data_IF_069017121133
#
_entry.id   IF_069017121133
#
_cell.length_a   1.000
_cell.length_b   1.000
_cell.length_c   1.000
_cell.angle_alpha   90.00
_cell.angle_beta   90.00
_cell.angle_gamma   90.00
#
_symmetry.space_group_name_H-M   'P 1'
#
loop_
_entity.id
_entity.type
_entity.pdbx_description
1 polymer ?
#
# COMPACT_ATOMS: atom_id res chain seq x y z
N UNK A 1 -10.82 -12.39 -15.20
CA UNK A 1 -10.38 -12.18 -14.09
C UNK A 1 -9.04 -11.70 -14.22
N UNK A 2 -8.99 -9.93 -13.52
CA UNK A 2 -8.30 -9.38 -13.57
C UNK A 2 -6.91 -9.71 -12.67
N UNK A 3 -5.47 -9.51 -13.17
CA UNK A 3 -4.22 -9.98 -11.99
C UNK A 3 -3.98 -8.36 -11.49
N UNK A 4 -3.39 -8.46 -9.79
CA UNK A 4 -3.12 -7.15 -9.37
C UNK A 4 -1.56 -7.91 -8.69
N UNK A 5 -0.13 -7.44 -9.30
CA UNK A 5 0.98 -7.01 -8.46
C UNK A 5 1.10 -6.29 -7.29
N UNK A 6 0.80 -6.74 -6.03
CA UNK A 6 1.71 -5.51 -4.94
C UNK A 6 2.49 -5.21 -4.43
N UNK A 7 4.00 -5.05 -4.67
CA UNK A 7 5.26 -4.62 -4.50
C UNK A 7 5.15 -3.87 -3.51
N UNK A 8 6.01 -3.87 -2.37
CA UNK A 8 6.35 -3.98 -1.34
C UNK A 8 6.79 -4.71 -0.09
N UNK A 9 7.47 -4.10 0.90
CA UNK A 9 7.45 -4.98 2.24
C UNK A 9 6.21 -4.94 3.24
N UNK A 10 6.42 -6.54 3.74
CA UNK A 10 6.02 -7.06 5.02
C UNK A 10 6.50 -7.07 6.45
N UNK A 11 6.68 -6.67 7.48
CA UNK A 11 7.48 -6.57 8.60
C UNK A 11 7.07 -7.28 9.36
N UNK A 12 7.61 -8.11 10.99
CA UNK A 12 7.36 -8.43 11.39
C UNK A 12 6.68 -7.36 12.05
N UNK A 13 5.58 -7.51 13.32
CA UNK A 13 5.36 -6.68 14.57
C UNK A 13 6.08 -7.14 15.72
N UNK A 14 6.37 -6.25 16.79
CA UNK A 14 6.02 -6.83 17.85
C UNK A 14 5.18 -5.78 18.56
N UNK A 15 4.17 -5.71 19.88
CA UNK A 15 3.35 -5.36 20.43
C UNK A 15 3.27 -5.83 22.20
N UNK A 16 3.23 -4.82 22.82
CA UNK A 16 3.35 -5.18 24.18
C UNK A 16 4.16 -4.71 24.91
N UNK A 17 4.67 -5.25 26.22
CA UNK A 17 5.46 -4.42 27.28
C UNK A 17 7.06 -4.76 27.34
N UNK A 18 7.70 -3.70 27.33
CA UNK A 18 9.58 -3.89 27.20
C UNK A 18 9.87 -4.44 28.09
N UNK A 19 10.65 -5.60 27.53
CA UNK A 19 11.42 -6.41 28.96
C UNK A 19 10.29 -7.59 29.26
N UNK A 20 9.24 -8.00 28.54
CA UNK A 20 7.67 -8.43 29.22
C UNK A 20 7.48 -9.29 28.14
N UNK A 21 5.83 -9.58 28.40
CA UNK A 21 4.85 -9.85 27.08
C UNK A 21 4.77 -9.03 25.57
N UNK A 22 5.65 -10.01 24.72
CA UNK A 22 4.74 -9.12 23.22
C UNK A 22 4.32 -10.16 22.54
N UNK A 23 3.26 -9.64 21.95
CA UNK A 23 2.33 -10.25 20.95
C UNK A 23 3.20 -10.26 19.96
N UNK A 24 3.02 -11.09 18.77
CA UNK A 24 3.66 -10.90 17.53
C UNK A 24 2.79 -11.27 16.39
N UNK A 25 2.99 -10.10 15.62
CA UNK A 25 1.97 -10.37 14.26
C UNK A 25 3.15 -9.37 13.22
N UNK A 26 2.20 -8.85 11.94
CA UNK A 26 2.66 -8.61 10.94
C UNK A 26 1.93 -7.57 9.96
N UNK A 27 2.71 -6.63 9.63
CA UNK A 27 2.27 -6.18 8.77
C UNK A 27 3.36 -4.98 7.58
N UNK A 28 2.64 -4.21 6.97
CA UNK A 28 2.73 -3.51 6.01
C UNK A 28 1.50 -2.82 5.09
N UNK A 29 1.91 -1.26 4.41
CA UNK A 29 1.11 -1.14 3.54
C UNK A 29 0.63 -1.58 2.65
N UNK A 30 1.50 -2.27 1.69
CA UNK A 30 1.25 -2.83 0.79
C UNK A 30 0.67 -4.10 0.80
N UNK A 31 1.33 -4.90 1.83
CA UNK A 31 0.38 -6.41 2.33
C UNK A 31 -0.76 -5.81 2.62
N UNK A 32 -1.19 -4.92 4.01
CA UNK A 32 -2.27 -4.86 4.39
C UNK A 32 -3.14 -4.31 3.42
N UNK A 33 -2.76 -3.48 2.83
CA UNK A 33 -4.20 -3.24 1.40
C UNK A 33 -4.15 -4.78 0.64
N UNK A 34 -2.85 -5.76 0.09
CA UNK A 34 -3.03 -7.21 -0.40
C UNK A 34 -4.01 -7.99 0.20
N UNK A 35 -4.02 -7.99 1.85
CA UNK A 35 -4.65 -8.98 2.50
C UNK A 35 -6.11 -8.40 2.52
N UNK A 36 -6.56 -6.97 2.51
CA UNK A 36 -8.12 -6.81 2.30
C UNK A 36 -8.97 -6.78 0.95
N UNK A 37 -7.27 -6.81 0.02
CA UNK A 37 -8.33 -6.66 -1.20
C UNK A 37 -8.22 -8.38 -1.60
N UNK A 38 -8.09 -9.18 -1.17
CA UNK A 38 -7.93 -10.68 -1.25
C UNK A 38 -9.28 -10.80 -0.46
N UNK A 39 -9.47 -10.29 0.71
CA UNK A 39 -10.77 -10.47 1.70
C UNK A 39 -11.95 -10.48 0.85
N UNK A 40 -11.69 -9.15 0.45
CA UNK A 40 -13.33 -8.70 -0.17
C UNK A 40 -13.05 -8.43 -1.49
N UNK A 41 -12.54 -8.44 -2.51
CA UNK A 41 -12.56 -9.35 -3.94
C UNK A 41 -13.37 -10.11 -4.39
N UNK A 42 -14.54 -10.73 -5.17
CA UNK A 42 -14.66 -11.81 -5.56
C UNK A 42 -13.50 -12.89 -5.93
N UNK A 43 -13.16 -13.57 -5.91
CA UNK A 43 -12.04 -14.69 -6.32
C UNK A 43 -11.97 -14.84 -7.57
N UNK A 44 -12.79 -14.85 -8.51
CA UNK A 44 -13.07 -15.26 -9.76
C UNK A 44 -12.98 -13.70 -10.58
N UNK A 45 -12.94 -12.75 -9.65
CA UNK A 45 -12.87 -11.16 -10.70
C UNK A 45 -11.60 -10.70 -10.58
N UNK A 46 -11.00 -10.99 -9.26
CA UNK A 46 -9.16 -10.43 -8.90
C UNK A 46 -8.42 -11.46 -8.39
N UNK A 47 -7.40 -11.65 -9.08
CA UNK A 47 -6.42 -12.48 -8.30
C UNK A 47 -4.76 -11.46 -7.75
N UNK A 48 -4.58 -11.93 -6.41
CA UNK A 48 -3.99 -10.79 -5.50
C UNK A 48 -2.48 -11.44 -5.67
N UNK A 49 -1.58 -11.08 -6.44
CA UNK A 49 0.05 -11.15 -6.20
C UNK A 49 0.39 -10.64 -4.92
N UNK A 50 1.29 -11.12 -4.62
CA UNK A 50 1.74 -9.91 -3.64
C UNK A 50 3.83 -10.83 -3.70
N UNK A 51 4.52 -9.36 -4.44
CA UNK A 51 5.50 -9.18 -5.01
C UNK A 51 6.54 -8.76 -3.59
N UNK A 52 7.31 -9.80 -3.21
CA UNK A 52 8.47 -9.23 -1.75
C UNK A 52 9.54 -10.15 -1.95
N UNK A 53 10.73 -9.79 -1.18
CA UNK A 53 11.71 -11.00 -0.29
C UNK A 53 11.30 -11.01 1.00
N UNK A 54 11.48 -12.44 1.62
CA UNK A 54 11.68 -12.81 2.66
C UNK A 54 12.65 -13.95 2.82
N UNK A 55 12.87 -13.93 4.20
CA UNK A 55 14.07 -15.16 4.76
C UNK A 55 13.53 -16.13 4.68
N UNK A 56 14.75 -17.08 4.59
CA UNK A 56 14.31 -18.73 4.68
C UNK A 56 14.45 -19.20 5.99
N UNK A 57 13.81 -18.40 7.10
CA UNK A 57 13.10 -18.93 8.54
C UNK A 57 11.86 -19.11 9.08
N UNK A 58 11.20 -19.40 10.13
CA UNK A 58 9.93 -19.54 10.36
C UNK A 58 8.85 -18.95 10.32
N UNK A 59 9.74 -17.33 10.65
CA UNK A 59 8.59 -16.29 11.07
C UNK A 59 8.27 -16.15 9.27
N UNK A 60 9.03 -16.28 8.62
CA UNK A 60 9.06 -16.00 7.03
C UNK A 60 7.82 -17.03 5.93
N UNK A 61 8.20 -18.27 6.50
CA UNK A 61 7.09 -19.51 6.26
C UNK A 61 6.11 -18.75 7.11
N UNK A 62 6.11 -18.89 7.80
CA UNK A 62 4.98 -18.60 9.14
C UNK A 62 3.82 -17.46 7.97
N UNK A 63 4.22 -16.35 7.53
CA UNK A 63 4.27 -15.20 7.10
C UNK A 63 3.25 -15.51 5.86
N UNK A 64 4.17 -16.11 5.17
CA UNK A 64 3.79 -16.59 3.74
C UNK A 64 2.37 -18.11 3.61
N UNK A 65 2.26 -18.57 4.67
CA UNK A 65 1.35 -19.86 4.98
C UNK A 65 -0.05 -18.66 4.88
N UNK A 66 0.29 -17.56 5.92
CA UNK A 66 -1.04 -16.54 6.18
C UNK A 66 -1.60 -15.84 5.25
N UNK A 67 -0.95 -15.27 4.40
CA UNK A 67 -1.19 -14.68 3.41
C UNK A 67 -2.09 -15.67 2.64
N UNK A 68 -1.54 -16.87 2.12
CA UNK A 68 -1.57 -17.90 0.89
C UNK A 68 -3.37 -18.16 1.45
N UNK A 69 -3.72 -18.55 3.24
CA UNK A 69 -4.70 -18.50 3.85
C UNK A 69 -6.00 -17.46 3.69
N UNK A 70 -5.59 -16.10 3.32
CA UNK A 70 -5.99 -15.06 3.23
C UNK A 70 -6.41 -14.59 1.59
N UNK A 71 -6.06 -15.48 0.74
CA UNK A 71 -6.45 -15.76 -0.56
C UNK A 71 -4.80 -15.36 -1.59
N UNK A 72 -3.88 -14.87 -1.51
CA UNK A 72 -2.84 -13.82 -1.39
C UNK A 72 -2.22 -15.20 -2.59
N UNK A 73 -1.70 -14.88 -3.65
CA UNK A 73 -0.37 -15.44 -4.55
C UNK A 73 0.80 -15.54 -4.50
N UNK A 74 1.28 -16.09 -3.56
CA UNK A 74 3.15 -15.83 -2.85
C UNK A 74 3.78 -16.24 -4.17
N UNK A 75 3.81 -17.02 -5.14
CA UNK A 75 4.38 -17.38 -6.14
C UNK A 75 5.86 -16.52 -6.44
N UNK A 76 5.22 -15.19 -6.30
CA UNK A 76 6.32 -14.22 -6.89
C UNK A 76 7.07 -13.42 -4.89
N UNK A 77 6.94 -14.08 -3.92
CA UNK A 77 7.83 -13.98 -3.05
C UNK A 77 9.17 -14.33 -2.95
N UNK A 78 10.19 -13.92 -3.20
CA UNK A 78 11.45 -14.50 -3.16
C UNK A 78 11.96 -14.73 -1.56
N UNK A 79 12.85 -15.93 -1.40
CA UNK A 79 13.32 -16.12 -0.11
C UNK A 79 14.83 -16.01 -0.48
N UNK A 80 15.13 -14.89 0.56
CA UNK A 80 16.74 -14.74 0.46
C UNK A 80 17.25 -15.78 1.84
N UNK A 81 18.11 -16.44 1.68
CA UNK A 81 19.23 -17.01 2.19
C UNK A 81 20.16 -16.31 3.21
N UNK A 82 20.13 -14.84 3.25
CA UNK A 82 21.27 -14.06 3.81
C UNK A 82 20.25 -13.01 4.48
N UNK A 83 18.97 -13.09 4.12
CA UNK A 83 18.72 -11.54 4.94
C UNK A 83 16.98 -12.46 5.36
N UNK A 84 16.22 -11.41 6.51
CA UNK A 84 15.37 -11.62 7.15
C UNK A 84 14.18 -10.80 7.00
N UNK A 85 12.98 -10.77 6.86
CA UNK A 85 12.16 -9.69 7.21
C UNK A 85 12.65 -8.61 8.29
N UNK A 86 11.75 -7.60 7.82
CA UNK A 86 12.01 -6.31 8.45
C UNK A 86 11.38 -6.51 10.08
N UNK A 87 11.69 -5.55 11.01
CA UNK A 87 11.02 -5.48 12.25
C UNK A 87 11.36 -4.40 12.81
N UNK A 88 9.62 -4.29 13.32
CA UNK A 88 8.62 -3.30 13.87
C UNK A 88 8.33 -3.54 15.59
N UNK A 89 8.51 -2.61 16.33
CA UNK A 89 8.32 -2.77 17.85
C UNK A 89 7.04 -1.56 18.03
N UNK A 90 6.11 -1.64 18.46
CA UNK A 90 5.11 -0.48 18.76
C UNK A 90 5.18 -0.41 20.36
N UNK A 91 5.55 0.99 21.18
CA UNK A 91 5.39 1.22 22.26
C UNK A 91 4.75 2.14 22.49
N UNK A 92 4.24 1.71 23.78
CA UNK A 92 3.12 3.25 24.29
C UNK A 92 3.32 3.60 25.07
N UNK A 93 3.20 5.19 25.43
CA UNK A 93 3.85 5.82 26.58
C UNK A 93 2.64 5.40 27.51
N UNK A 94 2.78 6.57 28.69
CA UNK A 94 1.59 6.82 29.61
C UNK A 94 0.52 6.84 29.15
N UNK A 95 0.31 7.96 28.33
CA UNK A 95 -0.68 8.67 27.77
C UNK A 95 -1.46 7.70 26.85
N UNK A 96 -0.72 6.73 26.29
CA UNK A 96 -1.18 6.12 24.84
C UNK A 96 -0.97 6.44 23.66
N UNK A 97 0.24 7.08 23.17
CA UNK A 97 0.55 7.28 22.49
C UNK A 97 1.37 6.28 21.93
N UNK A 98 1.88 6.20 20.30
CA UNK A 98 2.28 5.20 19.74
C UNK A 98 3.71 5.94 19.51
N UNK A 99 4.64 4.97 19.78
CA UNK A 99 6.00 5.18 19.06
C UNK A 99 6.64 4.15 18.28
N UNK A 100 7.10 3.78 17.01
CA UNK A 100 7.87 2.67 17.03
C UNK A 100 9.37 2.95 16.48
N UNK A 101 9.84 1.66 16.63
CA UNK A 101 11.16 1.71 16.71
C UNK A 101 11.25 0.28 15.31
N UNK A 102 12.31 0.59 14.39
CA UNK A 102 12.79 0.29 13.21
C UNK A 102 13.50 -0.57 13.14
N UNK A 103 13.87 -1.62 12.82
CA UNK A 103 15.04 -2.41 12.32
C UNK A 103 14.55 -3.09 11.09
N UNK A 104 14.76 -2.34 9.88
CA UNK A 104 14.32 -2.85 8.66
C UNK A 104 15.44 -2.05 7.78
N UNK A 105 16.73 -2.03 8.07
CA UNK A 105 17.49 -1.33 6.73
C UNK A 105 18.36 -2.40 6.32
N UNK A 106 18.32 -3.97 6.58
CA UNK A 106 18.86 -4.88 6.00
C UNK A 106 17.74 -6.12 5.56
N UNK A 107 16.60 -5.82 5.73
CA UNK A 107 15.27 -6.79 5.39
C UNK A 107 15.78 -7.51 3.83
N UNK A 108 14.87 -8.31 3.58
CA UNK A 108 15.03 -8.70 2.82
C UNK A 108 14.32 -7.92 1.48
N UNK A 109 13.25 -7.56 1.90
CA UNK A 109 12.44 -6.29 0.67
C UNK A 109 13.27 -5.30 0.51
N UNK A 110 13.99 -5.30 0.93
CA UNK A 110 14.79 -3.53 0.43
C UNK A 110 15.86 -4.10 -0.66
N UNK A 111 16.49 -5.42 -0.90
CA UNK A 111 17.45 -5.73 -1.54
C UNK A 111 16.85 -6.50 -2.66
N UNK A 112 14.83 -6.86 -2.87
CA UNK A 112 14.06 -7.25 -3.63
C UNK A 112 14.99 -7.39 -5.40
N UNK A 113 15.02 -6.48 -5.92
CA UNK A 113 15.81 -6.09 -7.12
C UNK A 113 17.23 -6.81 -7.36
N UNK A 114 17.88 -6.77 -5.91
CA UNK A 114 19.60 -7.41 -6.45
C UNK A 114 18.61 -9.21 -5.97
N UNK A 115 18.27 -9.55 -5.88
CA UNK A 115 17.91 -10.99 -5.43
C UNK A 115 18.29 -11.82 -7.48
N UNK A 116 18.73 -12.99 -7.09
CA UNK A 116 19.13 -13.57 -8.33
C UNK A 116 18.08 -13.88 -8.85
N UNK A 117 16.53 -13.95 -8.27
CA UNK A 117 15.56 -14.41 -8.80
C UNK A 117 14.91 -13.44 -9.59
N UNK A 118 15.34 -11.96 -9.30
CA UNK A 118 14.59 -10.79 -9.86
C UNK A 118 14.17 -10.66 -11.10
N UNK A 119 14.90 -11.23 -11.89
CA UNK A 119 15.28 -11.37 -13.78
C UNK A 119 14.07 -11.91 -13.80
N UNK A 120 13.43 -13.06 -13.13
CA UNK A 120 11.96 -13.58 -13.53
C UNK A 120 11.15 -12.85 -13.36
N UNK A 121 10.85 -12.54 -11.87
CA UNK A 121 9.82 -11.72 -11.29
C UNK A 121 9.52 -10.69 -12.37
N UNK A 122 10.92 -9.52 -12.38
CA UNK A 122 10.72 -8.56 -13.42
C UNK A 122 10.04 -8.66 -14.48
N UNK A 123 10.40 -10.21 -15.41
CA UNK A 123 10.10 -10.34 -16.60
C UNK A 123 8.30 -10.47 -16.20
N UNK A 124 8.04 -11.08 -15.39
CA UNK A 124 6.65 -11.39 -15.37
C UNK A 124 5.64 -9.96 -15.08
N UNK A 125 6.19 -8.85 -14.58
CA UNK A 125 5.83 -7.93 -14.43
C UNK A 125 4.64 -7.03 -15.33
N UNK A 126 5.18 -7.26 -16.78
CA UNK A 126 4.92 -7.40 -18.15
C UNK A 126 3.26 -7.85 -18.30
N UNK A 127 2.87 -9.02 -17.63
CA UNK A 127 1.93 -9.80 -17.99
C UNK A 127 0.46 -9.49 -16.54
N UNK A 128 0.77 -8.45 -15.62
CA UNK A 128 -0.34 -8.03 -14.73
C UNK A 128 -1.33 -7.08 -15.66
N UNK A 129 -2.37 -7.31 -15.85
CA UNK A 129 -3.20 -6.44 -15.62
C UNK A 129 -3.25 -4.91 -14.90
N UNK A 130 -2.70 -4.89 -14.17
CA UNK A 130 -2.26 -3.54 -12.63
C UNK A 130 -1.09 -3.78 -12.23
N UNK A 131 0.09 -3.37 -11.71
CA UNK A 131 0.64 -3.21 -10.24
C UNK A 131 0.52 -1.78 -9.30
N UNK A 132 0.16 -2.62 -8.65
CA UNK A 132 0.07 -1.75 -7.18
C UNK A 132 1.47 -1.50 -5.96
N UNK A 133 1.79 -0.32 -5.90
CA UNK A 133 3.03 0.36 -4.95
C UNK A 133 2.71 1.61 -4.38
N UNK A 134 3.46 1.42 -2.74
CA UNK A 134 3.12 3.21 -2.74
C UNK A 134 4.60 3.61 -2.47
N UNK A 135 4.54 4.83 -1.81
CA UNK A 135 5.78 5.79 -1.72
C UNK A 135 7.11 5.19 -0.36
N UNK A 136 6.53 3.62 0.40
CA UNK A 136 7.09 3.47 1.49
C UNK A 136 7.57 2.09 0.46
N UNK A 137 7.00 1.36 -0.86
CA UNK A 137 7.71 1.01 -1.23
C UNK A 137 8.78 1.17 -2.18
N UNK A 138 8.72 2.44 -2.49
CA UNK A 138 9.98 3.32 -3.53
C UNK A 138 11.27 3.79 -2.22
N UNK A 139 10.78 4.17 -0.91
CA UNK A 139 11.59 4.82 0.11
C UNK A 139 12.30 3.68 0.84
N UNK A 140 12.52 2.84 0.73
CA UNK A 140 12.55 1.56 1.38
C UNK A 140 14.24 1.15 0.68
N UNK A 141 14.08 0.86 -1.06
CA UNK A 141 14.76 0.43 -1.91
C UNK A 141 16.25 1.92 -1.95
N UNK A 142 17.04 1.29 -1.95
CA UNK A 142 18.68 1.69 -2.30
C UNK A 142 18.44 2.38 -3.66
N UNK A 143 19.16 3.50 -3.41
CA UNK A 143 18.43 4.67 -4.50
C UNK A 143 18.45 4.38 -5.87
N UNK A 144 19.92 3.78 -6.71
CA UNK A 144 19.66 2.89 -7.72
C UNK A 144 18.33 1.41 -7.94
N UNK A 145 18.30 0.76 -6.95
CA UNK A 145 17.10 0.11 -7.29
C UNK A 145 15.61 0.68 -7.16
N UNK A 146 15.77 1.65 -6.47
CA UNK A 146 14.70 2.91 -6.73
C UNK A 146 14.62 3.35 -7.92
N UNK A 147 15.53 3.73 -8.27
CA UNK A 147 15.66 3.97 -10.00
C UNK A 147 15.11 3.11 -10.73
N UNK A 148 16.01 2.01 -10.94
CA UNK A 148 15.44 0.90 -11.96
C UNK A 148 14.04 0.38 -11.83
N UNK A 149 13.62 0.18 -10.62
CA UNK A 149 12.30 0.47 -10.06
C UNK A 149 11.43 0.86 -11.41
N UNK A 150 11.46 2.35 -10.99
CA UNK A 150 10.92 3.48 -11.51
C UNK A 150 10.74 3.46 -13.49
N UNK A 151 11.87 2.79 -13.74
CA UNK A 151 11.99 2.90 -14.93
C UNK A 151 11.41 1.46 -15.76
N UNK A 152 11.61 0.30 -14.88
CA UNK A 152 10.69 -0.97 -15.60
C UNK A 152 9.10 -0.65 -15.34
N UNK A 153 8.67 -0.06 -14.25
CA UNK A 153 7.16 0.66 -14.14
C UNK A 153 6.87 1.70 -15.05
N UNK A 154 8.06 1.70 -15.84
CA UNK A 154 7.58 3.11 -16.79
C UNK A 154 6.89 2.02 -18.22
N UNK A 155 8.12 1.17 -18.47
CA UNK A 155 8.07 0.62 -19.50
C UNK A 155 6.85 -0.38 -19.57
N UNK A 156 6.15 -0.87 -18.49
CA UNK A 156 5.26 -2.00 -18.06
C UNK A 156 4.02 -0.62 -18.51
N UNK A 157 3.79 0.33 -17.59
CA UNK A 157 2.98 1.33 -18.17
C UNK A 157 2.84 1.43 -19.88
N UNK A 158 3.62 1.52 -20.56
CA UNK A 158 3.87 1.42 -22.14
C UNK A 158 3.29 0.15 -22.90
N UNK A 159 3.33 -0.73 -22.28
CA UNK A 159 3.11 -1.97 -22.77
C UNK A 159 1.72 -2.04 -21.96
N UNK A 160 1.04 -1.01 -21.56
CA UNK A 160 -0.72 -1.46 -21.13
C UNK A 160 -0.71 -1.53 -19.63
N UNK A 161 -0.05 -2.28 -18.57
CA UNK A 161 -0.08 -2.41 -17.62
C UNK A 161 -0.67 -1.17 -17.02
N UNK A 162 -1.96 -1.53 -16.00
CA UNK A 162 -1.85 0.15 -15.10
C UNK A 162 -1.11 0.04 -13.88
N UNK A 163 -0.44 1.17 -13.87
CA UNK A 163 0.38 1.97 -12.39
C UNK A 163 -0.87 2.47 -11.49
N UNK A 164 -0.80 1.97 -10.29
CA UNK A 164 -1.30 2.23 -9.49
C UNK A 164 -0.67 2.54 -7.90
N UNK A 165 -0.72 4.06 -7.78
CA UNK A 165 0.50 4.45 -6.78
C UNK A 165 -0.16 4.81 -5.28
N UNK A 166 0.07 4.89 -4.30
CA UNK A 166 -0.49 5.56 -2.92
C UNK A 166 1.10 6.34 -2.71
N UNK A 167 0.55 7.45 -2.66
CA UNK A 167 1.59 8.49 -1.78
C UNK A 167 2.12 7.79 -0.82
N UNK A 168 1.46 7.50 -0.01
CA UNK A 168 2.01 7.35 1.37
C UNK A 168 3.04 7.81 1.87
N UNK A 169 3.80 9.32 2.21
CA UNK A 169 4.71 9.44 2.12
C UNK A 169 4.90 9.98 3.85
N UNK A 170 6.11 9.16 4.07
CA UNK A 170 6.64 9.14 5.56
C UNK A 170 8.07 9.34 5.42
N UNK A 171 8.67 11.08 6.10
CA UNK A 171 9.68 11.62 5.65
C UNK A 171 10.52 10.96 6.50
N UNK A 172 10.41 9.99 7.85
CA UNK A 172 11.91 9.44 8.43
C UNK A 172 11.71 8.41 7.29
N UNK A 173 11.60 7.86 6.01
CA UNK A 173 12.07 7.11 5.25
C UNK A 173 12.61 7.45 4.19
N UNK A 174 12.89 8.68 3.64
CA UNK A 174 13.57 9.59 3.08
C UNK A 174 14.98 10.23 3.78
N UNK A 175 15.83 10.78 2.94
CA UNK A 175 16.36 11.85 3.16
C UNK A 175 16.00 12.70 3.24
N UNK A 176 15.28 13.86 2.58
CA UNK A 176 14.76 14.50 2.45
C UNK A 176 13.40 14.42 1.56
N UNK A 177 12.84 16.14 1.79
CA UNK A 177 11.45 16.01 0.95
C UNK A 177 12.23 16.04 -0.84
N UNK A 178 13.54 16.83 -0.78
CA UNK A 178 13.64 16.97 -2.69
C UNK A 178 13.70 15.67 -3.04
N UNK A 179 14.85 14.49 -2.16
CA UNK A 179 14.55 13.24 -2.64
C UNK A 179 13.17 12.39 -3.20
N UNK A 180 12.52 12.70 -2.45
CA UNK A 180 10.94 11.92 -2.11
C UNK A 180 10.29 12.70 -3.65
N UNK A 181 10.28 13.99 -3.70
CA UNK A 181 9.72 14.73 -4.92
C UNK A 181 10.09 14.31 -6.27
N UNK A 182 11.64 14.57 -6.20
CA UNK A 182 12.65 13.63 -7.35
C UNK A 182 11.86 12.51 -7.51
N UNK A 183 11.69 11.28 -6.60
CA UNK A 183 11.44 10.08 -7.08
C UNK A 183 9.79 10.03 -7.19
N UNK A 184 9.04 10.75 -7.04
CA UNK A 184 7.58 10.91 -7.24
C UNK A 184 7.18 11.50 -8.92
N UNK A 185 8.33 12.64 -8.92
CA UNK A 185 8.24 13.25 -10.13
C UNK A 185 8.76 12.94 -11.11
N UNK A 186 9.71 11.48 -11.04
CA UNK A 186 9.78 10.49 -12.15
C UNK A 186 8.82 9.40 -12.30
N UNK A 187 7.91 9.17 -11.22
CA UNK A 187 6.53 8.06 -10.93
C UNK A 187 5.52 8.39 -11.82
N UNK A 188 5.24 9.34 -11.32
CA UNK A 188 3.85 9.49 -11.78
C UNK A 188 3.49 10.03 -13.12
N UNK A 189 4.04 10.26 -14.40
CA UNK A 189 3.73 10.68 -15.77
C UNK A 189 3.18 8.53 -15.86
N UNK A 190 3.84 7.67 -15.55
CA UNK A 190 3.38 6.66 -15.90
C UNK A 190 1.86 6.06 -14.40
N UNK A 191 1.62 7.21 -13.94
CA UNK A 191 0.75 6.56 -12.90
C UNK A 191 -0.64 6.46 -13.56
N UNK A 192 -1.35 5.81 -13.66
CA UNK A 192 -2.83 5.53 -14.06
C UNK A 192 -3.86 5.96 -12.88
N UNK A 193 -3.40 5.35 -11.89
CA UNK A 193 -4.54 6.12 -10.28
C UNK A 193 -3.55 6.41 -9.16
N UNK A 194 -3.75 7.54 -8.96
CA UNK A 194 -3.06 7.86 -7.53
C UNK A 194 -3.75 8.01 -6.51
N UNK A 195 -3.59 7.28 -5.56
CA UNK A 195 -4.01 7.03 -4.17
C UNK A 195 -4.08 8.01 -3.33
N UNK A 196 -4.12 9.17 -3.24
CA UNK A 196 -3.26 10.42 -2.16
C UNK A 196 -4.03 10.51 -1.12
N UNK A 197 -2.84 11.14 -0.02
CA UNK A 197 -3.84 11.31 1.58
C UNK A 197 -3.61 12.98 1.63
N UNK A 198 -4.67 13.75 1.83
CA UNK A 198 -4.58 15.52 1.59
C UNK A 198 -3.34 16.07 2.57
N UNK A 199 -3.39 14.98 3.83
CA UNK A 199 -2.76 15.37 5.12
C UNK A 199 -0.64 15.50 4.50
N UNK A 200 -0.36 14.01 4.39
CA UNK A 200 0.64 13.61 3.07
C UNK A 200 0.89 14.34 2.04
N UNK A 201 0.02 14.64 1.25
CA UNK A 201 0.51 15.63 0.18
C UNK A 201 1.02 16.90 0.24
N UNK A 202 -0.31 17.43 1.51
CA UNK A 202 0.06 18.74 2.03
C UNK A 202 1.74 19.13 2.71
N UNK A 203 1.88 17.87 3.52
CA UNK A 203 3.07 17.93 4.06
C UNK A 203 4.40 17.50 3.11
N UNK A 204 4.14 16.97 1.55
CA UNK A 204 5.32 16.79 0.96
C UNK A 204 5.45 18.21 -0.16
N UNK A 205 4.38 18.67 -0.41
CA UNK A 205 4.59 19.20 -1.29
C UNK A 205 4.05 20.93 -1.33
N UNK A 206 3.63 20.89 -0.02
CA UNK A 206 3.17 22.54 0.31
C UNK A 206 1.74 22.93 -0.50
N UNK A 207 1.26 21.99 -1.29
CA UNK A 207 0.04 22.64 -1.58
C UNK A 207 -0.73 23.01 -0.67
N UNK A 208 -1.22 24.31 -1.16
CA UNK A 208 -1.74 24.98 -0.53
C UNK A 208 -3.57 24.43 -0.18
N UNK A 209 -3.84 23.40 -0.69
CA UNK A 209 -5.26 22.78 -0.83
C UNK A 209 -5.63 21.76 -1.63
N UNK A 210 -6.69 21.08 -1.93
CA UNK A 210 -6.86 19.43 -2.67
C UNK A 210 -6.76 20.24 -3.93
N UNK A 211 -7.32 21.59 -4.61
CA UNK A 211 -7.45 21.75 -6.11
C UNK A 211 -5.78 22.12 -6.31
N UNK A 212 -5.06 22.54 -5.97
CA UNK A 212 -3.53 22.48 -5.71
C UNK A 212 -2.93 20.93 -6.22
N UNK A 213 -3.20 20.11 -5.27
CA UNK A 213 -2.40 18.64 -5.39
C UNK A 213 -3.36 18.24 -6.35
N UNK A 214 -4.32 18.27 -7.03
CA UNK A 214 -4.92 17.63 -8.11
C UNK A 214 -4.54 18.60 -9.60
N UNK A 215 -4.29 19.71 -9.57
CA UNK A 215 -3.78 20.34 -10.32
C UNK A 215 -1.82 20.04 -10.83
N UNK A 216 -1.68 19.32 -9.83
CA UNK A 216 -0.61 19.46 -10.13
C UNK A 216 -0.04 18.05 -10.47
N UNK A 217 -1.04 16.84 -10.03
CA UNK A 217 -1.16 15.74 -9.98
C UNK A 217 -1.66 15.51 -11.78
N UNK A 218 -2.13 16.13 -12.47
CA UNK A 218 -3.03 16.34 -13.61
C UNK A 218 -1.61 17.16 -14.29
N UNK A 219 -1.25 17.89 -14.02
CA UNK A 219 0.29 18.12 -14.49
C UNK A 219 1.45 17.27 -14.86
N UNK A 220 1.43 16.00 -14.19
CA UNK A 220 2.49 15.43 -14.14
C UNK A 220 1.82 14.27 -14.60
N UNK A 221 0.56 14.07 -15.50
CA UNK A 221 0.27 13.11 -16.49
C UNK A 221 -0.31 12.26 -15.58
N UNK A 222 -0.97 12.41 -14.28
CA UNK A 222 -1.87 11.47 -13.90
C UNK A 222 -3.29 11.50 -14.29
N UNK A 223 -4.18 10.67 -15.04
CA UNK A 223 -5.64 10.92 -15.23
C UNK A 223 -6.44 10.72 -14.43
N UNK A 224 -6.50 10.24 -13.38
CA UNK A 224 -7.65 9.58 -12.20
C UNK A 224 -6.79 10.01 -10.63
N UNK A 225 -7.12 10.51 -10.16
CA UNK A 225 -7.06 10.28 -8.50
C UNK A 225 -7.64 10.53 -7.52
N UNK A 226 -7.45 9.98 -6.91
CA UNK A 226 -8.31 10.09 -5.65
C UNK A 226 -7.35 10.47 -3.70
N UNK A 227 -7.97 11.48 -3.63
CA UNK A 227 -7.61 12.64 -2.42
C UNK A 227 -8.78 11.40 -1.25
N UNK A 228 -7.97 11.36 -0.46
CA UNK A 228 -8.55 10.36 1.12
C UNK A 228 -8.03 11.55 2.03
N UNK A 229 -9.63 11.88 2.86
CA UNK A 229 -9.53 13.03 3.52
C UNK A 229 -10.19 12.58 5.11
N UNK A 230 -9.44 11.17 5.76
CA UNK A 230 -9.71 10.78 6.60
C UNK A 230 -11.50 10.72 6.61
N UNK A 231 -12.27 11.29 7.84
CA UNK A 231 -13.50 11.57 8.16
C UNK A 231 -14.56 12.33 7.68
N UNK A 232 -13.72 13.18 6.42
CA UNK A 232 -14.59 13.70 5.43
C UNK A 232 -14.77 12.97 3.60
N UNK A 233 -13.73 11.73 4.35
CA UNK A 233 -14.28 10.52 3.61
C UNK A 233 -13.23 10.80 2.24
N UNK A 234 -13.64 10.65 0.82
CA UNK A 234 -12.95 10.47 -0.53
C UNK A 234 -13.36 11.70 -1.25
N UNK A 235 -12.43 12.43 -2.09
CA UNK A 235 -12.54 13.53 -3.86
C UNK A 235 -11.68 12.29 -4.59
N UNK A 236 -12.76 11.37 -6.01
CA UNK A 236 -12.46 11.82 -7.06
C UNK A 236 -12.11 12.31 -8.04
N UNK A 237 -10.96 12.79 -8.57
CA UNK A 237 -10.82 14.13 -10.06
C UNK A 237 -10.24 12.99 -11.22
N UNK A 238 -10.85 13.78 -12.36
CA UNK A 238 -10.01 13.07 -13.68
C UNK A 238 -10.94 14.20 -14.50
N UNK A 239 -9.87 15.17 -15.10
CA UNK A 239 -9.62 15.74 -16.03
C UNK A 239 -10.68 17.03 -14.76
N UNK A 240 -11.90 17.74 -15.46
CA UNK A 240 -12.54 19.14 -14.71
C UNK A 240 -13.63 17.68 -13.77
N UNK A 241 -14.14 16.80 -13.63
CA UNK A 241 -14.89 15.80 -12.97
C UNK A 241 -14.11 15.68 -11.81
N UNK A 242 -15.34 16.09 -10.73
CA UNK A 242 -14.92 16.04 -9.09
C UNK A 242 -16.10 14.95 -8.69
N UNK A 243 -15.51 13.98 -8.06
CA UNK A 243 -16.99 13.30 -7.55
C UNK A 243 -16.48 12.91 -5.70
N UNK A 244 -17.32 13.82 -4.65
CA UNK A 244 -16.85 13.67 -3.55
C UNK A 244 -17.81 12.80 -2.56
N UNK A 245 -17.26 12.12 -2.15
CA UNK A 245 -18.32 10.83 -1.67
C UNK A 245 -17.63 10.85 0.19
N UNK A 246 -18.75 10.84 1.03
CA UNK A 246 -18.73 11.35 2.42
C UNK A 246 -17.80 10.14 3.06
N UNK A 247 -17.05 10.17 4.05
CA UNK A 247 -16.58 8.97 5.18
C UNK A 247 -18.14 8.30 5.66
N UNK A 248 -18.02 7.38 6.47
CA UNK A 248 -19.13 6.69 6.76
C UNK A 248 -18.75 6.92 8.56
N UNK A 249 -20.03 7.44 8.87
CA UNK A 249 -19.77 7.82 10.54
C UNK A 249 -19.71 6.30 11.27
N UNK A 250 -18.75 6.38 12.48
CA UNK A 250 -18.12 5.11 13.24
C UNK A 250 -18.39 5.44 14.55
N UNK A 251 -19.23 4.77 15.56
CA UNK A 251 -19.55 4.29 16.81
C UNK A 251 -18.63 4.65 17.28
N UNK A 252 -17.46 4.45 17.20
CA UNK A 252 -15.66 4.75 17.81
C UNK A 252 -15.14 4.17 16.86
N UNK A 253 -13.87 4.94 17.21
CA UNK A 253 -12.44 4.98 16.66
C UNK A 253 -11.51 4.16 17.73
N UNK A 254 -11.24 3.08 17.13
CA UNK A 254 -10.21 2.19 18.39
C UNK A 254 -8.46 2.51 17.57
N UNK A 255 -8.66 1.93 16.47
CA UNK A 255 -7.46 2.44 16.01
C UNK A 255 -7.29 2.67 14.10
N UNK A 256 -6.11 3.79 14.21
CA UNK A 256 -6.71 4.06 12.87
C UNK A 256 -5.09 3.50 11.54
N UNK A 257 -4.57 2.62 12.26
CA UNK A 257 -3.64 2.04 11.78
C UNK A 257 -4.28 1.37 10.40
N UNK A 258 -3.66 1.50 9.33
CA UNK A 258 -4.51 0.65 8.27
C UNK A 258 -5.54 0.96 7.41
N UNK A 259 -6.11 2.44 7.99
CA UNK A 259 -7.23 2.81 7.71
C UNK A 259 -6.94 3.18 5.69
N UNK A 260 -6.38 3.74 5.59
CA UNK A 260 -5.78 4.32 3.89
C UNK A 260 -5.42 3.04 3.86
N UNK A 261 -5.06 1.64 4.19
CA UNK A 261 -4.58 0.97 3.44
C UNK A 261 -6.15 -0.22 3.13
N UNK A 262 -6.62 0.09 3.92
CA UNK A 262 -8.32 -0.47 4.01
C UNK A 262 -9.23 -0.17 2.96
N UNK A 263 -8.98 1.63 3.05
CA UNK A 263 -9.33 2.71 1.77
C UNK A 263 -8.71 1.61 0.55
N UNK A 264 -8.04 1.60 0.27
CA UNK A 264 -7.29 1.56 -0.85
C UNK A 264 -7.54 0.01 -1.64
N UNK A 265 -7.75 -0.65 -0.82
CA UNK A 265 -8.22 -2.24 -0.95
C UNK A 265 -9.81 -2.33 -1.38
N UNK A 266 -10.79 -1.48 -0.60
CA UNK A 266 -12.50 -1.59 -1.28
C UNK A 266 -12.31 -0.94 -2.30
N UNK A 267 -11.55 0.36 -2.61
CA UNK A 267 -12.39 0.78 -4.07
C UNK A 267 -10.90 -0.02 -4.90
N UNK A 268 -9.61 -0.18 -4.81
CA UNK A 268 -9.55 -1.19 -5.89
C UNK A 268 -10.53 -2.73 -5.96
N UNK A 269 -10.97 -3.23 -5.06
CA UNK A 269 -12.23 -4.28 -5.32
C UNK A 269 -12.90 -4.08 -5.88
N UNK A 270 -13.35 -2.70 -6.65
CA UNK A 270 -14.36 -2.12 -7.59
C UNK A 270 -13.90 -2.03 -8.59
N UNK A 271 -13.01 -1.20 -8.56
CA UNK A 271 -12.19 -0.46 -9.31
C UNK A 271 -11.77 -1.53 -10.18
N UNK A 272 -11.13 -2.52 -10.17
CA UNK A 272 -10.42 -3.68 -10.67
C UNK A 272 -11.91 -4.38 -11.41
N UNK A 273 -13.14 -4.22 -11.41
CA UNK A 273 -14.23 -4.36 -11.59
C UNK A 273 -14.95 -3.47 -12.74
N UNK A 274 -14.02 -2.68 -13.24
CA UNK A 274 -14.89 -1.71 -13.89
C UNK A 274 -15.69 -0.29 -13.39
N UNK A 275 -16.20 -0.45 -12.06
CA UNK A 275 -17.16 0.38 -11.33
C UNK A 275 -16.83 1.42 -11.34
N UNK A 276 -18.42 2.43 -11.19
CA UNK A 276 -18.10 3.80 -11.05
C UNK A 276 -17.14 4.06 -10.26
N UNK A 277 -16.72 5.37 -10.07
CA UNK A 277 -15.67 5.80 -9.41
C UNK A 277 -16.13 6.40 -8.03
N UNK A 278 -17.76 6.48 -7.74
CA UNK A 278 -18.26 6.86 -6.95
C UNK A 278 -18.70 5.81 -6.02
N UNK A 279 -19.07 4.36 -6.83
CA UNK A 279 -19.16 2.83 -6.16
C UNK A 279 -17.75 2.78 -5.72
N UNK A 280 -16.51 2.76 -6.13
CA UNK A 280 -15.23 2.30 -5.79
C UNK A 280 -14.99 3.77 -4.60
N UNK A 281 -15.31 5.11 -4.30
CA UNK A 281 -14.97 5.69 -3.18
C UNK A 281 -15.72 4.96 -2.10
N UNK A 282 -17.18 4.98 -2.12
CA UNK A 282 -17.63 4.10 -1.34
C UNK A 282 -17.32 3.01 -0.40
N UNK A 283 -17.14 1.89 -1.39
CA UNK A 283 -16.16 0.55 -1.46
C UNK A 283 -15.34 0.91 -0.08
N UNK A 284 -14.19 1.79 -0.57
CA UNK A 284 -13.08 2.51 0.02
C UNK A 284 -13.38 3.23 1.45
N UNK A 285 -14.26 3.67 1.72
CA UNK A 285 -14.96 4.36 2.88
C UNK A 285 -15.08 3.62 3.51
N UNK A 286 -16.20 2.09 3.24
CA UNK A 286 -17.26 1.37 3.90
C UNK A 286 -15.84 0.60 4.79
N UNK A 287 -14.84 0.48 4.28
CA UNK A 287 -13.82 -0.88 4.74
C UNK A 287 -12.68 -0.27 5.39
N UNK A 288 -12.46 1.01 4.90
CA UNK A 288 -11.93 1.78 6.20
C UNK A 288 -12.39 1.89 7.52
N UNK A 289 -13.64 2.67 7.52
CA UNK A 289 -14.80 2.78 8.49
C UNK A 289 -14.83 1.24 9.51
N UNK A 290 -15.00 0.16 8.59
CA UNK A 290 -14.78 -0.87 9.72
C UNK A 290 -13.52 -1.33 10.12
N UNK A 291 -12.47 -1.10 9.44
CA UNK A 291 -11.03 -1.62 10.38
C UNK A 291 -11.08 -0.54 11.35
N UNK A 292 -11.21 0.77 11.26
CA UNK A 292 -11.11 1.50 12.41
C UNK A 292 -11.58 1.74 13.44
N UNK A 293 -12.42 0.62 13.53
CA UNK A 293 -13.47 -0.16 14.74
C UNK A 293 -13.06 -1.21 15.38
N UNK A 294 -11.33 -1.47 15.22
CA UNK A 294 -10.52 -2.77 15.44
C UNK A 294 -9.46 -2.95 15.62
N UNK A 295 -8.65 -2.98 16.55
CA UNK A 295 -7.10 -3.15 17.23
C UNK A 295 -6.53 -3.97 16.12
N UNK A 296 -5.52 -3.14 15.39
CA UNK A 296 -4.36 -3.18 14.70
C UNK A 296 -4.53 -3.54 13.38
N UNK A 297 -3.68 -3.70 12.45
CA UNK A 297 -2.96 -3.42 11.11
C UNK A 297 -4.15 -4.19 10.36
N UNK A 298 -4.21 -5.37 11.03
CA UNK A 298 -4.75 -6.51 10.16
C UNK A 298 -6.37 -6.90 10.80
N UNK A 299 -7.72 -6.89 11.09
CA UNK A 299 -8.36 -6.95 11.45
C UNK A 299 -8.97 -8.33 11.04
N UNK A 300 -9.98 -9.16 12.30
CA UNK A 300 -10.09 -10.56 11.61
C UNK A 300 -10.88 -10.74 10.27
N UNK A 301 -10.84 -11.55 9.52
CA UNK A 301 -11.49 -11.59 8.37
C UNK A 301 -12.94 -11.17 8.20
N UNK A 302 -13.68 -12.27 8.78
CA UNK A 302 -15.50 -12.41 9.38
C UNK A 302 -15.74 -10.91 9.55
N UNK A 303 -15.01 -9.69 9.50
CA UNK A 303 -15.71 -8.12 9.28
C UNK A 303 -15.19 -7.43 8.30
N UNK A 304 -14.40 -8.07 7.20
CA UNK A 304 -14.14 -7.68 6.19
C UNK A 304 -15.34 -8.30 4.84
N UNK A 305 -15.92 -7.36 4.80
CA UNK A 305 -17.03 -7.55 3.63
C UNK A 305 -17.28 -6.06 3.27
N UNK A 306 -18.10 -6.22 1.56
CA UNK A 306 -18.36 -5.23 1.41
C UNK A 306 -19.38 -5.39 0.93
N UNK A 307 -20.90 -4.54 1.14
CA UNK A 307 -21.78 -4.63 0.81
C UNK A 307 -22.24 -4.54 -0.85
N UNK A 308 -23.13 -5.20 -1.22
CA UNK A 308 -23.33 -5.62 -3.10
C UNK A 308 -23.32 -5.07 -3.65
#
# INVERSE_FOLDING_TARGET
MKTLALIGECMIELNGEPFGTMRQTYGGDSLNTATYLARVAPPDAVRVHYLTALGDDPLSRGMKARWQADGIDTRYVLTDPARQPGLYLIQLDAAGERTFLYWRNQSAARYLLQHPDWPQLNAALAHFDAIYLSGISLAILPPADRERLIDRLAACAAAGVQILFDGNYRPALWQNRVETRAAYARLLPHVHLALMTDDDERALWDDADIEATIARLQTAGVKNTIIKRGAEGALYAAGDERIAVAGERVARVIDTTSAGDAFNAGYLARYLQDAEPEACCRAGNHLAATVIQHKGAIIPAEYCRLEG
#
